data_IF_251285124134
#
_entry.id   IF_251285124134
#
_cell.length_a   1.000
_cell.length_b   1.000
_cell.length_c   1.000
_cell.angle_alpha   90.00
_cell.angle_beta   90.00
_cell.angle_gamma   90.00
#
_symmetry.space_group_name_H-M   'P 1'
#
loop_
_entity.id
_entity.type
_entity.pdbx_description
1 polymer ?
#
# COMPACT_ATOMS: atom_id res chain seq x y z
N UNK A 1 -10.27 -21.57 -4.55
CA UNK A 1 -9.27 -20.86 -5.35
C UNK A 1 -9.49 -19.47 -5.25
N UNK A 2 -8.65 -18.98 -5.80
CA UNK A 2 -7.57 -17.64 -5.57
C UNK A 2 -8.11 -17.11 -7.13
N UNK A 3 -8.55 -15.88 -7.73
CA UNK A 3 -8.38 -15.40 -8.80
C UNK A 3 -9.90 -14.69 -9.10
N UNK A 4 -9.96 -15.17 -10.46
CA UNK A 4 -8.85 -14.78 -11.87
C UNK A 4 -7.86 -13.26 -11.76
N UNK A 5 -6.73 -13.69 -11.75
CA UNK A 5 -5.55 -13.14 -12.02
C UNK A 5 -5.63 -12.40 -13.45
N UNK A 6 -6.25 -11.59 -13.82
CA UNK A 6 -6.63 -10.93 -14.92
C UNK A 6 -5.34 -9.25 -14.56
N UNK A 7 -4.59 -9.51 -16.32
CA UNK A 7 -3.58 -8.44 -16.26
C UNK A 7 -3.43 -7.11 -15.68
N UNK A 8 -5.24 -6.80 -16.17
CA UNK A 8 -5.83 -5.57 -15.74
C UNK A 8 -7.35 -5.31 -15.30
N UNK A 9 -7.94 -4.00 -14.59
CA UNK A 9 -8.71 -3.31 -13.96
C UNK A 9 -9.37 -2.81 -14.94
N UNK A 10 -8.86 -2.45 -16.08
CA UNK A 10 -9.15 -1.22 -16.89
C UNK A 10 -10.17 -2.07 -18.40
N UNK A 11 -10.57 -1.27 -18.94
CA UNK A 11 -11.41 -1.49 -20.18
C UNK A 11 -10.39 -2.06 -20.94
N UNK A 12 -10.89 -2.70 -22.45
CA UNK A 12 -10.15 -3.64 -23.38
C UNK A 12 -11.26 -3.69 -24.28
N UNK A 13 -10.80 -3.01 -25.60
CA UNK A 13 -11.51 -2.81 -26.83
C UNK A 13 -11.55 -4.51 -27.22
N UNK A 14 -10.17 -5.29 -27.21
CA UNK A 14 -10.49 -6.18 -27.72
C UNK A 14 -11.44 -7.54 -26.85
N UNK A 15 -11.66 -7.23 -25.36
CA UNK A 15 -12.79 -8.14 -24.33
C UNK A 15 -13.88 -7.19 -24.96
N UNK A 16 -14.32 -6.25 -25.25
CA UNK A 16 -15.20 -5.62 -25.28
C UNK A 16 -15.72 -5.12 -23.87
N UNK A 17 -14.60 -4.75 -23.36
CA UNK A 17 -15.29 -4.98 -21.56
C UNK A 17 -14.18 -4.05 -20.92
N UNK A 18 -14.59 -3.89 -19.16
CA UNK A 18 -13.43 -4.30 -18.45
C UNK A 18 -12.92 -5.64 -18.11
N UNK A 19 -11.53 -5.41 -18.26
CA UNK A 19 -11.09 -6.73 -18.65
C UNK A 19 -11.19 -7.95 -17.39
N UNK A 20 -11.06 -7.24 -16.18
CA UNK A 20 -11.04 -8.04 -14.72
C UNK A 20 -12.62 -8.85 -14.30
N UNK A 21 -13.38 -7.65 -14.73
CA UNK A 21 -15.21 -8.43 -15.23
C UNK A 21 -15.48 -9.03 -15.71
N UNK A 22 -14.53 -9.27 -17.10
CA UNK A 22 -14.68 -9.97 -18.03
C UNK A 22 -14.68 -11.25 -17.14
N UNK A 23 -13.59 -11.58 -16.92
CA UNK A 23 -12.67 -13.17 -16.38
C UNK A 23 -13.78 -13.22 -15.20
N UNK A 24 -14.02 -11.99 -13.88
CA UNK A 24 -14.50 -12.37 -12.66
C UNK A 24 -16.00 -12.63 -12.67
N UNK A 25 -16.75 -12.33 -13.63
CA UNK A 25 -18.37 -12.03 -13.10
C UNK A 25 -18.78 -13.72 -13.31
N UNK A 26 -18.32 -14.77 -14.47
CA UNK A 26 -18.58 -16.39 -14.44
C UNK A 26 -18.17 -16.66 -13.10
N UNK A 27 -16.97 -16.20 -12.49
CA UNK A 27 -16.57 -17.10 -11.10
C UNK A 27 -17.09 -16.00 -10.23
N UNK A 28 -18.32 -14.74 -10.03
CA UNK A 28 -19.06 -14.47 -9.17
C UNK A 28 -19.36 -14.64 -8.14
N UNK A 29 -19.84 -14.92 -6.79
CA UNK A 29 -19.92 -15.68 -5.48
C UNK A 29 -20.19 -17.19 -5.65
N UNK A 30 -19.12 -17.55 -6.79
CA UNK A 30 -18.76 -18.99 -6.62
C UNK A 30 -18.31 -19.20 -4.91
N UNK A 31 -18.75 -20.75 -4.34
CA UNK A 31 -18.46 -20.90 -2.91
C UNK A 31 -16.85 -21.75 -3.23
N UNK A 32 -16.52 -22.16 -3.95
CA UNK A 32 -15.06 -22.48 -4.87
C UNK A 32 -14.28 -21.22 -5.12
N UNK A 33 -14.69 -19.95 -4.67
CA UNK A 33 -13.84 -18.82 -4.95
C UNK A 33 -13.63 -18.32 -3.41
N UNK A 34 -12.15 -18.54 -3.27
CA UNK A 34 -12.15 -17.56 -1.71
C UNK A 34 -11.53 -16.13 -1.61
N UNK A 35 -11.35 -16.16 -3.08
CA UNK A 35 -10.68 -14.23 -3.07
C UNK A 35 -10.43 -14.03 -4.52
N UNK A 36 -10.68 -12.55 -4.48
CA UNK A 36 -10.59 -11.96 -6.23
C UNK A 36 -9.13 -11.52 -6.22
N UNK A 37 -8.20 -12.20 -7.37
CA UNK A 37 -7.28 -11.08 -7.45
C UNK A 37 -6.87 -10.46 -8.48
N UNK A 38 -6.14 -9.69 -8.58
CA UNK A 38 -6.04 -8.69 -9.95
C UNK A 38 -4.84 -7.93 -10.17
N UNK A 39 -4.24 -7.82 -11.45
CA UNK A 39 -3.09 -6.88 -11.48
C UNK A 39 -3.42 -5.85 -12.05
N UNK A 40 -2.98 -4.15 -11.93
CA UNK A 40 -3.39 -3.16 -12.53
C UNK A 40 -2.07 -2.92 -13.80
N UNK A 41 -1.74 -3.75 -14.72
CA UNK A 41 -0.79 -2.86 -15.74
C UNK A 41 -1.39 -1.72 -16.89
N UNK A 42 -2.77 -1.98 -16.58
CA UNK A 42 -3.67 -0.59 -17.44
C UNK A 42 -3.06 0.53 -17.20
N UNK A 43 -2.15 0.38 -15.57
CA UNK A 43 -1.76 1.99 -15.37
C UNK A 43 -0.21 2.12 -15.64
N UNK A 44 0.14 2.87 -16.62
CA UNK A 44 1.57 2.86 -17.23
C UNK A 44 2.32 3.61 -15.89
N UNK A 45 3.48 3.71 -15.79
CA UNK A 45 4.59 4.57 -15.13
C UNK A 45 3.87 5.99 -14.83
N UNK A 46 3.71 6.61 -16.21
CA UNK A 46 3.21 8.09 -15.51
C UNK A 46 1.81 8.35 -15.63
N UNK A 47 1.12 7.40 -15.08
CA UNK A 47 -0.48 7.55 -14.67
C UNK A 47 -0.20 8.66 -13.35
N UNK A 48 -1.79 9.59 -12.94
CA UNK A 48 -1.14 10.56 -11.88
C UNK A 48 -2.06 8.82 -11.09
N UNK A 49 -2.16 8.88 -9.87
CA UNK A 49 -2.59 8.02 -8.24
C UNK A 49 -3.98 8.42 -8.71
N UNK A 50 -4.06 9.23 -8.57
CA UNK A 50 -5.93 9.49 -8.84
C UNK A 50 -6.95 9.49 -9.69
N UNK A 51 -6.06 8.64 -10.99
CA UNK A 51 -7.06 8.75 -11.90
C UNK A 51 -7.20 6.87 -11.54
N UNK A 52 -6.22 5.66 -10.79
CA UNK A 52 -6.72 4.70 -10.67
C UNK A 52 -7.69 4.85 -9.64
N UNK A 53 -8.65 5.68 -8.96
CA UNK A 53 -9.27 5.40 -8.18
C UNK A 53 -11.01 4.78 -8.63
N UNK A 54 -11.42 5.17 -9.82
CA UNK A 54 -12.39 4.98 -10.28
C UNK A 54 -12.46 3.14 -10.48
N UNK A 55 -11.27 3.02 -11.44
CA UNK A 55 -11.42 1.29 -11.38
C UNK A 55 -10.86 0.98 -10.24
N UNK A 56 -10.15 1.29 -8.57
CA UNK A 56 -10.15 0.55 -7.88
C UNK A 56 -11.41 0.33 -6.95
N UNK A 57 -12.17 1.70 -7.31
CA UNK A 57 -13.61 1.45 -6.85
C UNK A 57 -14.67 0.29 -7.19
N UNK A 58 -14.64 0.58 -8.27
CA UNK A 58 -14.75 -1.00 -9.17
C UNK A 58 -15.20 -2.00 -8.34
N UNK A 59 -13.99 -2.43 -8.26
CA UNK A 59 -13.05 -3.87 -7.22
C UNK A 59 -14.27 -3.58 -5.98
N UNK A 60 -13.65 -2.85 -5.38
CA UNK A 60 -14.71 -2.88 -4.23
C UNK A 60 -16.25 -2.89 -4.08
N UNK A 61 -16.95 -2.27 -5.00
CA UNK A 61 -18.20 -2.13 -4.95
C UNK A 61 -18.97 -3.36 -5.73
N UNK A 62 -18.15 -3.63 -6.75
CA UNK A 62 -18.50 -5.17 -7.61
C UNK A 62 -18.38 -6.04 -7.09
N UNK A 63 -17.26 -6.37 -6.17
CA UNK A 63 -16.16 -7.40 -5.78
C UNK A 63 -16.46 -7.48 -4.64
N UNK A 64 -16.59 -6.76 -3.53
CA UNK A 64 -16.13 -6.65 -2.05
C UNK A 64 -16.80 -7.81 -1.14
N UNK A 65 -17.63 -8.64 -1.90
CA UNK A 65 -18.45 -9.43 -0.63
C UNK A 65 -17.18 -10.59 -0.83
N UNK A 66 -16.15 -10.82 -0.75
CA UNK A 66 -14.85 -11.56 -0.88
C UNK A 66 -13.47 -10.50 -0.51
N UNK A 67 -12.55 -11.05 -0.15
CA UNK A 67 -11.83 -10.40 0.13
C UNK A 67 -11.00 -9.97 -1.28
N UNK A 68 -10.16 -8.83 -2.03
CA UNK A 68 -9.95 -9.10 -3.24
C UNK A 68 -8.26 -8.50 -2.87
N UNK A 69 -7.23 -9.52 -3.48
CA UNK A 69 -5.65 -9.02 -3.38
C UNK A 69 -4.89 -8.65 -5.02
N UNK A 70 -4.13 -7.28 -4.90
CA UNK A 70 -3.44 -6.90 -5.98
C UNK A 70 -2.48 -7.71 -5.95
N UNK A 71 -2.71 -9.14 -7.22
CA UNK A 71 -1.40 -9.81 -7.03
C UNK A 71 -0.33 -9.43 -7.63
N UNK A 72 -0.10 -8.58 -8.38
CA UNK A 72 0.98 -7.87 -9.73
C UNK A 72 0.81 -6.37 -9.52
N UNK A 73 1.78 -5.95 -9.42
CA UNK A 73 1.89 -4.32 -10.46
C UNK A 73 3.70 -4.28 -9.65
N UNK A 74 4.22 -3.50 -10.30
CA UNK A 74 5.75 -2.54 -10.79
C UNK A 74 5.92 -1.56 -11.39
N UNK A 75 4.71 -0.70 -11.96
CA UNK A 75 4.69 0.33 -12.90
C UNK A 75 5.67 1.77 -12.49
N UNK A 76 5.11 1.60 -11.23
CA UNK A 76 5.28 3.63 -10.45
C UNK A 76 6.99 3.55 -10.13
N UNK A 77 7.16 4.94 -9.63
CA UNK A 77 8.21 5.25 -8.96
C UNK A 77 8.17 4.55 -7.25
N UNK A 78 9.06 4.25 -6.52
CA UNK A 78 9.17 3.70 -5.20
C UNK A 78 8.12 4.79 -4.99
N UNK A 79 8.01 6.13 -4.76
CA UNK A 79 7.28 6.62 -4.09
C UNK A 79 5.95 6.57 -4.23
N UNK A 80 5.37 6.96 -5.70
CA UNK A 80 4.10 6.65 -6.11
C UNK A 80 3.50 5.31 -6.20
N UNK A 81 4.18 4.16 -5.92
CA UNK A 81 3.82 2.88 -5.46
C UNK A 81 3.42 2.78 -4.03
N UNK A 82 4.46 3.34 -2.98
CA UNK A 82 3.77 3.10 -1.69
C UNK A 82 2.72 4.26 -1.94
N UNK A 83 2.41 5.35 -2.40
CA UNK A 83 1.06 6.09 -2.66
C UNK A 83 -0.39 4.82 -3.15
N UNK A 84 0.21 4.30 -3.91
CA UNK A 84 -0.58 3.60 -5.20
C UNK A 84 -0.74 1.87 -4.13
N UNK A 85 -0.31 1.69 -3.08
CA UNK A 85 -0.70 0.60 -2.12
C UNK A 85 -1.74 1.49 -0.93
N UNK A 86 -1.21 2.54 -0.16
CA UNK A 86 -2.57 3.27 0.32
C UNK A 86 -3.79 3.23 -0.62
N UNK A 87 -3.51 3.41 -1.54
CA UNK A 87 -4.89 3.78 -2.53
C UNK A 87 -5.79 2.72 -3.17
N UNK A 88 -5.03 1.63 -3.60
CA UNK A 88 -5.83 -0.13 -3.43
C UNK A 88 -6.02 -0.70 -2.20
N UNK A 89 -5.72 -0.44 -1.46
CA UNK A 89 -6.25 -0.97 0.05
C UNK A 89 -7.35 -0.30 0.54
N UNK A 90 -7.43 1.51 0.38
CA UNK A 90 -8.37 1.97 0.69
C UNK A 90 -9.77 2.12 -0.48
N UNK A 91 -9.38 2.08 -1.40
CA UNK A 91 -10.34 2.28 -2.16
C UNK A 91 -11.07 1.22 -3.12
N UNK A 92 -10.18 -0.28 -3.38
CA UNK A 92 -10.31 -1.19 -3.76
C UNK A 92 -10.83 -1.99 -2.86
N UNK A 93 -10.66 -1.61 -1.14
CA UNK A 93 -10.81 -2.37 0.07
C UNK A 93 -9.99 -3.32 -0.16
N UNK A 94 -8.18 -3.83 -0.85
CA UNK A 94 -7.95 -4.66 -0.78
C UNK A 94 -7.81 -4.82 0.55
N UNK A 95 -7.20 -6.61 0.55
CA UNK A 95 -6.65 -7.33 1.36
C UNK A 95 -5.33 -8.04 1.77
N UNK A 96 -5.17 -7.69 0.23
CA UNK A 96 -3.38 -7.33 0.11
C UNK A 96 -2.76 -6.67 -1.08
N UNK A 97 -1.69 -6.85 -1.47
CA UNK A 97 -1.04 -6.25 -2.24
C UNK A 97 0.47 -7.06 -2.85
N UNK A 98 0.80 -7.41 -3.86
CA UNK A 98 2.24 -8.44 -4.42
C UNK A 98 2.55 -7.55 -5.16
N UNK A 99 3.68 -6.97 -4.85
CA UNK A 99 4.92 -6.46 -5.60
C UNK A 99 5.30 -7.06 -6.41
N UNK A 100 5.42 -7.36 -8.20
CA UNK A 100 6.32 -8.16 -9.41
C UNK A 100 7.70 -7.79 -8.66
N UNK A 101 8.33 -7.70 -8.74
CA UNK A 101 10.19 -7.22 -8.86
C UNK A 101 10.60 -7.55 -7.41
N UNK A 102 10.35 -8.94 -6.92
CA UNK A 102 10.89 -9.31 -5.54
C UNK A 102 12.80 -9.28 -5.63
N UNK A 103 13.25 -10.10 -5.98
CA UNK A 103 14.62 -10.18 -6.54
C UNK A 103 15.30 -10.10 -7.98
N UNK A 104 15.79 -9.52 -8.24
CA UNK A 104 16.32 -9.51 -9.78
C UNK A 104 17.95 -9.15 -10.02
N UNK A 105 18.06 -9.42 -11.16
CA UNK A 105 19.41 -8.99 -11.68
C UNK A 105 19.91 -7.60 -11.05
N UNK A 106 21.22 -7.09 -11.02
CA UNK A 106 21.57 -5.88 -10.29
C UNK A 106 20.88 -4.92 -11.36
N UNK A 107 20.91 -5.01 -12.94
CA UNK A 107 20.58 -4.05 -13.43
C UNK A 107 19.10 -3.79 -13.75
N UNK A 108 18.13 -4.45 -12.08
CA UNK A 108 17.04 -4.06 -12.58
C UNK A 108 16.73 -2.97 -11.26
N UNK A 109 17.01 -2.13 -11.36
CA UNK A 109 16.38 -0.88 -10.58
C UNK A 109 14.92 -0.64 -9.78
N UNK A 110 14.07 -1.26 -10.26
CA UNK A 110 12.44 -1.54 -9.61
C UNK A 110 12.79 -2.41 -8.96
N UNK A 111 13.59 -3.34 -8.84
CA UNK A 111 13.34 -4.54 -7.79
C UNK A 111 13.57 -4.38 -6.69
N UNK A 112 12.99 -4.98 -5.15
CA UNK A 112 13.39 -4.72 -4.50
C UNK A 112 15.08 -5.03 -3.89
N UNK A 113 15.21 -6.22 -4.15
CA UNK A 113 16.65 -7.10 -3.86
C UNK A 113 17.10 -7.15 -5.05
N UNK A 114 18.51 -6.26 -5.54
CA UNK A 114 19.37 -6.44 -6.93
C UNK A 114 20.24 -7.25 -6.56
N UNK A 115 20.31 -8.50 -7.15
CA UNK A 115 21.27 -9.63 -6.90
C UNK A 115 22.51 -9.53 -8.30
N UNK A 116 23.66 -9.25 -7.24
CA UNK A 116 24.98 -9.73 -8.67
C UNK A 116 24.84 -11.08 -9.13
N UNK A 117 25.94 -11.13 -9.92
CA UNK A 117 26.05 -12.68 -10.75
C UNK A 117 26.97 -12.99 -9.66
N UNK A 118 27.64 -12.63 -9.31
CA UNK A 118 28.93 -12.91 -7.81
C UNK A 118 27.71 -13.21 -6.13
N UNK A 119 26.38 -12.85 -6.39
CA UNK A 119 25.71 -13.53 -5.14
C UNK A 119 25.63 -12.31 -4.24
N UNK A 120 26.31 -11.16 -4.64
CA UNK A 120 26.14 -9.98 -3.37
C UNK A 120 24.95 -9.20 -3.72
N UNK A 121 24.06 -8.91 -2.73
CA UNK A 121 22.74 -8.16 -2.64
C UNK A 121 22.52 -6.68 -2.09
N UNK A 122 21.80 -5.98 -3.30
CA UNK A 122 21.51 -4.58 -2.32
C UNK A 122 20.09 -4.25 -2.57
N UNK A 123 19.81 -3.33 -1.32
CA UNK A 123 18.14 -3.16 -1.42
C UNK A 123 18.36 -2.13 -2.00
N UNK A 124 16.87 -1.94 -2.57
CA UNK A 124 16.23 -0.38 -3.57
C UNK A 124 15.40 0.05 -2.68
N UNK A 125 14.80 0.77 -2.89
CA UNK A 125 13.78 2.00 -2.24
C UNK A 125 12.44 1.37 -2.19
N UNK A 126 12.24 0.30 -3.24
CA UNK A 126 10.95 -0.57 -3.50
C UNK A 126 10.68 -1.29 -2.43
N UNK A 127 12.03 -2.41 -1.89
CA UNK A 127 12.64 -3.00 -0.47
C UNK A 127 11.93 -2.52 0.70
N UNK A 128 12.41 -0.75 1.30
CA UNK A 128 12.10 0.02 1.86
C UNK A 128 10.23 0.34 2.20
N UNK A 129 9.71 0.10 0.85
CA UNK A 129 8.33 0.77 0.34
C UNK A 129 7.37 -0.41 0.92
N UNK A 130 8.13 -1.83 0.83
CA UNK A 130 7.03 -3.06 0.89
C UNK A 130 7.31 -3.44 2.60
N UNK A 131 8.65 -2.95 3.23
CA UNK A 131 8.69 -2.80 4.47
C UNK A 131 7.83 -2.38 5.25
N UNK A 132 7.66 -0.55 5.04
CA UNK A 132 6.53 -0.06 5.71
C UNK A 132 5.40 -0.57 5.47
N UNK A 133 5.08 -1.77 4.93
CA UNK A 133 3.47 -2.37 4.87
C UNK A 133 3.78 -3.51 5.50
N UNK A 134 4.99 -4.41 5.94
CA UNK A 134 4.90 -5.15 6.74
C UNK A 134 5.57 -5.66 7.47
N UNK A 135 6.45 -4.43 8.41
CA UNK A 135 7.18 -5.04 9.37
C UNK A 135 6.24 -4.69 10.63
N UNK A 136 5.12 -4.03 10.30
CA UNK A 136 4.76 -4.32 11.60
C UNK A 136 3.16 -4.09 11.62
N UNK A 137 2.17 -4.51 10.71
CA UNK A 137 0.97 -4.82 9.79
C UNK A 137 1.41 -6.55 9.74
N UNK A 138 0.55 -7.50 10.58
CA UNK A 138 0.51 -8.71 10.45
C UNK A 138 -0.99 -9.43 10.27
N UNK A 139 -0.79 -10.27 10.04
CA UNK A 139 -2.12 -11.46 9.77
C UNK A 139 -2.89 -11.08 11.21
N UNK A 140 -4.35 -11.05 10.56
CA UNK A 140 -5.13 -10.77 11.88
C UNK A 140 -5.30 -9.16 11.75
N UNK A 141 -4.59 -8.33 11.58
CA UNK A 141 -4.82 -6.72 11.56
C UNK A 141 -6.15 -6.30 10.59
N UNK A 142 -6.84 -5.38 11.37
CA UNK A 142 -8.17 -4.82 10.47
C UNK A 142 -7.69 -3.69 9.88
N UNK A 143 -8.08 -3.24 8.60
CA UNK A 143 -7.78 -2.04 8.59
C UNK A 143 -8.84 -1.37 8.90
N UNK A 144 -8.66 -0.04 9.75
CA UNK A 144 -9.33 1.16 10.70
C UNK A 144 -9.34 2.68 9.73
N UNK A 145 -10.27 2.97 9.59
CA UNK A 145 -10.63 4.76 8.81
C UNK A 145 -10.06 5.26 9.78
N UNK A 146 -9.13 6.55 8.67
CA UNK A 146 -8.34 6.88 9.05
C UNK A 146 -8.96 8.23 8.04
N UNK A 147 -8.39 9.87 9.21
CA UNK A 147 -9.26 11.04 8.34
C UNK A 147 -7.90 11.96 8.49
N UNK A 148 -7.57 11.82 7.27
CA UNK A 148 -6.10 12.85 6.84
C UNK A 148 -6.76 13.84 5.26
N UNK A 149 -6.59 14.68 6.09
CA UNK A 149 -7.11 15.65 4.79
C UNK A 149 -5.86 16.70 4.09
N UNK A 150 -4.64 15.86 4.34
CA UNK A 150 -3.50 16.83 3.64
C UNK A 150 -2.73 15.56 2.92
N UNK A 151 -2.66 13.89 3.46
CA UNK A 151 -1.72 13.17 2.98
C UNK A 151 -2.46 11.56 2.99
N UNK A 152 -2.40 10.96 1.88
CA UNK A 152 -2.56 9.53 1.67
C UNK A 152 -1.88 8.64 3.24
N UNK A 153 -3.38 8.14 3.40
CA UNK A 153 -2.69 7.10 4.68
C UNK A 153 -3.60 5.97 4.77
N UNK A 154 -3.20 5.01 5.32
CA UNK A 154 -3.66 3.85 5.47
C UNK A 154 -3.49 3.23 6.75
N UNK A 155 -4.76 2.82 7.93
CA UNK A 155 -4.13 2.32 9.09
C UNK A 155 -4.52 1.04 9.51
N UNK A 156 -3.83 0.54 10.24
CA UNK A 156 -4.67 -0.80 10.51
C UNK A 156 -4.36 -1.27 12.25
N UNK A 157 -5.45 -2.05 12.77
CA UNK A 157 -5.30 -1.97 14.18
C UNK A 157 -5.10 -3.94 14.17
N UNK A 158 -4.38 -3.92 15.59
CA UNK A 158 -3.48 -5.51 16.05
C UNK A 158 -4.74 -5.83 16.26
N UNK A 159 -4.37 -7.47 16.19
CA UNK A 159 -6.11 -8.10 17.09
C UNK A 159 -6.30 -7.87 18.37
N UNK A 160 -5.19 -7.60 19.25
CA UNK A 160 -5.17 -7.25 20.60
C UNK A 160 -6.08 -5.85 20.80
N UNK A 161 -6.36 -4.83 19.79
CA UNK A 161 -6.58 -3.41 20.02
C UNK A 161 -5.50 -3.09 20.79
N UNK A 162 -4.41 -2.97 20.47
CA UNK A 162 -3.67 -2.04 21.47
C UNK A 162 -2.73 -1.31 20.93
N UNK A 163 -2.35 -1.92 19.85
CA UNK A 163 -1.53 -1.45 18.42
C UNK A 163 -2.04 -0.83 17.12
N UNK A 164 -1.99 0.35 17.22
CA UNK A 164 -2.04 0.92 15.29
C UNK A 164 -1.07 1.18 14.60
N UNK A 165 -1.16 1.00 13.57
CA UNK A 165 0.07 1.04 12.56
C UNK A 165 -0.66 1.91 11.65
N UNK A 166 0.23 3.17 11.22
CA UNK A 166 -0.40 3.84 10.20
C UNK A 166 1.12 3.99 9.18
N UNK A 167 0.31 3.55 7.72
CA UNK A 167 1.43 4.33 6.81
C UNK A 167 0.60 5.49 6.06
N UNK A 168 1.60 6.45 6.20
CA UNK A 168 1.45 7.64 5.37
C UNK A 168 2.80 8.00 4.21
N UNK A 169 2.18 8.62 3.55
CA UNK A 169 2.58 8.97 2.06
C UNK A 169 2.85 10.37 1.70
N UNK A 170 3.49 10.94 2.05
CA UNK A 170 4.00 12.26 1.93
C UNK A 170 5.05 12.61 0.75
N UNK A 171 3.93 13.29 -0.75
CA UNK A 171 3.92 13.07 -2.09
C UNK A 171 4.44 14.80 -2.33
N UNK A 172 4.48 15.62 -1.74
CA UNK A 172 4.94 16.98 -1.44
C UNK A 172 5.80 17.17 -1.34
N UNK A 173 6.21 18.50 -1.82
CA UNK A 173 7.51 19.09 -1.42
C UNK A 173 8.44 19.94 -0.63
N UNK A 174 7.01 20.27 0.52
CA UNK A 174 6.99 20.49 1.95
C UNK A 174 6.86 19.65 2.97
N UNK A 175 7.55 19.76 4.18
CA UNK A 175 7.37 19.40 5.12
C UNK A 175 5.70 19.23 5.79
N UNK A 176 5.61 18.12 6.74
CA UNK A 176 3.89 18.37 7.37
C UNK A 176 3.82 18.32 8.36
N UNK A 177 3.73 18.40 9.96
CA UNK A 177 3.68 18.39 11.14
C UNK A 177 2.70 17.40 11.01
N UNK A 178 2.31 16.18 11.38
CA UNK A 178 0.82 15.69 12.14
C UNK A 178 0.86 15.28 13.53
N UNK A 179 0.02 15.50 13.79
CA UNK A 179 -0.29 15.01 15.55
C UNK A 179 -1.39 13.93 15.05
N UNK A 180 -1.56 12.80 16.20
CA UNK A 180 -2.53 11.38 15.61
C UNK A 180 -3.46 11.38 17.23
N UNK A 181 -4.22 11.63 16.58
CA UNK A 181 -5.66 11.10 17.73
C UNK A 181 -6.61 9.72 17.30
N UNK A 182 -6.95 9.59 18.17
CA UNK A 182 -7.72 7.80 18.55
C UNK A 182 -8.54 7.88 19.16
N UNK A 183 -10.13 8.01 18.59
CA UNK A 183 -11.30 7.65 18.49
C UNK A 183 -11.80 7.09 19.44
N UNK A 184 -11.79 7.32 21.16
CA UNK A 184 -12.21 6.58 22.15
C UNK A 184 -11.00 5.63 22.97
N UNK A 185 -9.73 5.77 22.25
CA UNK A 185 -8.63 5.61 23.05
C UNK A 185 -7.17 6.65 23.49
N UNK A 186 -6.45 6.42 24.22
CA UNK A 186 -5.61 7.13 24.69
C UNK A 186 -4.66 6.50 23.95
N UNK A 187 -3.63 7.82 23.18
CA UNK A 187 -2.44 6.99 22.92
C UNK A 187 -1.17 6.96 23.58
N UNK A 188 -0.49 6.07 24.29
CA UNK A 188 0.54 5.92 25.17
C UNK A 188 1.84 6.39 24.71
N UNK A 189 2.28 5.58 23.06
CA UNK A 189 3.37 6.08 22.96
C UNK A 189 3.48 6.13 21.27
N UNK A 190 4.26 6.84 20.90
CA UNK A 190 4.79 6.80 19.34
C UNK A 190 5.76 7.03 19.07
N UNK A 191 5.92 6.03 17.84
CA UNK A 191 7.41 5.79 17.15
C UNK A 191 7.05 5.59 16.02
N UNK A 192 8.00 6.04 15.19
CA UNK A 192 8.02 6.48 13.83
C UNK A 192 9.41 6.15 12.94
N UNK A 193 9.27 5.46 11.32
CA UNK A 193 10.13 5.01 10.98
C UNK A 193 10.01 5.59 9.67
N UNK A 194 10.85 6.14 8.82
CA UNK A 194 10.81 7.21 7.87
C UNK A 194 11.23 6.35 6.62
N UNK A 195 11.08 6.84 5.14
CA UNK A 195 12.11 6.73 3.73
C UNK A 195 12.06 7.71 3.13
N UNK A 196 13.15 8.25 3.30
CA UNK A 196 12.81 10.14 2.62
C UNK A 196 14.49 9.77 0.75
N UNK A 197 14.69 10.49 0.34
CA UNK A 197 15.63 9.90 -0.71
C UNK A 197 16.65 10.12 -0.64
N UNK A 198 17.42 10.05 1.01
CA UNK A 198 18.66 10.00 1.23
C UNK A 198 18.60 8.85 2.62
N UNK A 199 17.52 8.67 3.69
CA UNK A 199 17.78 7.93 4.66
C UNK A 199 16.76 6.39 3.90
N UNK A 200 16.71 5.16 4.42
CA UNK A 200 15.87 4.57 4.47
C UNK A 200 15.26 3.57 5.30
N UNK A 201 14.23 3.92 6.00
CA UNK A 201 13.60 3.19 7.10
C UNK A 201 14.11 3.43 8.44
N UNK A 202 14.63 5.06 8.33
CA UNK A 202 15.18 5.37 9.54
C UNK A 202 14.40 6.02 10.75
N UNK A 203 14.51 5.48 12.13
CA UNK A 203 13.86 6.52 12.75
C UNK A 203 13.57 7.47 12.78
N UNK A 204 12.44 8.45 13.30
CA UNK A 204 12.23 9.31 13.56
C UNK A 204 11.23 9.97 14.70
N UNK A 205 11.81 11.07 15.64
CA UNK A 205 11.22 10.88 16.96
C UNK A 205 10.08 11.77 17.26
N UNK A 206 8.85 11.47 17.86
CA UNK A 206 7.92 12.75 17.74
C UNK A 206 8.71 14.14 18.64
N UNK A 207 8.38 15.16 18.00
CA UNK A 207 8.60 16.22 18.16
C UNK A 207 8.58 17.51 19.08
N UNK A 208 8.69 18.21 19.96
CA UNK A 208 7.78 18.83 20.89
C UNK A 208 6.97 17.74 22.26
N UNK A 209 6.46 18.87 23.19
CA UNK A 209 5.51 18.87 23.99
C UNK A 209 4.47 18.12 23.59
N UNK A 210 3.53 18.69 22.19
CA UNK A 210 2.56 18.00 21.62
C UNK A 210 2.68 16.54 20.94
N UNK A 211 4.24 16.21 20.81
CA UNK A 211 4.47 14.83 20.18
C UNK A 211 3.70 14.61 18.84
N UNK A 212 4.32 15.51 17.65
CA UNK A 212 3.80 15.45 16.18
C UNK A 212 4.90 14.50 15.45
N UNK A 213 4.54 14.02 14.65
CA UNK A 213 5.61 13.94 13.61
C UNK A 213 5.70 14.03 12.71
N UNK A 214 6.99 14.60 11.95
CA UNK A 214 7.26 15.53 10.87
C UNK A 214 7.24 14.42 9.70
N UNK A 215 6.96 14.58 8.86
CA UNK A 215 6.74 13.76 7.63
C UNK A 215 7.05 14.99 6.46
N UNK A 216 8.42 14.08 6.00
CA UNK A 216 9.11 15.36 5.08
C UNK A 216 8.70 15.25 3.54
N UNK A 217 9.24 15.75 3.07
CA UNK A 217 8.53 15.84 1.45
C UNK A 217 9.24 14.36 0.49
N UNK A 218 8.49 14.15 0.12
CA UNK A 218 8.60 12.71 -0.89
C UNK A 218 8.97 11.85 0.33
N UNK A 219 8.62 11.31 0.82
CA UNK A 219 8.63 10.28 2.02
C UNK A 219 7.19 9.39 2.12
N UNK A 220 8.02 8.23 2.37
CA UNK A 220 7.05 7.26 2.91
C UNK A 220 7.18 7.28 4.87
N UNK A 221 6.43 7.04 5.82
CA UNK A 221 6.07 7.17 6.86
C UNK A 221 5.55 5.94 7.38
N UNK A 222 5.97 5.14 8.25
CA UNK A 222 5.29 4.02 8.97
C UNK A 222 5.61 4.55 10.59
N UNK A 223 4.47 5.17 10.97
CA UNK A 223 3.76 5.39 12.42
C UNK A 223 3.29 4.43 12.98
N UNK A 224 3.78 4.21 14.72
CA UNK A 224 2.74 2.92 15.45
C UNK A 224 2.78 3.83 16.81
N UNK A 225 1.35 3.40 16.95
CA UNK A 225 0.58 4.38 18.42
C UNK A 225 0.66 3.16 18.99
N UNK A 226 1.06 3.10 20.33
CA UNK A 226 0.64 2.18 21.28
C UNK A 226 -0.50 2.84 22.05
N UNK A 227 -1.64 2.21 22.69
CA UNK A 227 -2.66 2.47 23.34
C UNK A 227 -2.69 1.82 24.44
N UNK A 228 -3.88 2.91 25.27
CA UNK A 228 -3.81 2.18 26.55
C UNK A 228 -4.75 1.33 26.59
#
# INVERSE_FOLDING_TARGET
>A
MIGPEAENIGYSSKLGGNTFAVFSDPLKNKSSLAAYAYHTYNFPASALIAQTKADLNMIRDTYGNKPCIMSEYSNFTWLNTAWFIIQNLNEANAAGYIYWLMAWADSNNDSMIKLSSAGAYTLTPFYYVMKHFSKEIDKGYVRIKVLSPLMPMSGFIDPSGKKITVVAVNPNTDAVNYEFEVTGKTVKSIRAMQTDAVNSYKDTQPVGIDKYIILKPKSVTTIVLELQ
#
